data_IF_613121089885
#
_entry.id   IF_613121089885
#
_cell.length_a   1.000
_cell.length_b   1.000
_cell.length_c   1.000
_cell.angle_alpha   90.00
_cell.angle_beta   90.00
_cell.angle_gamma   90.00
#
_symmetry.space_group_name_H-M   'P 1'
#
loop_
_entity.id
_entity.type
_entity.pdbx_description
1 polymer ?
#
# COMPACT_ATOMS: atom_id res chain seq x y z
N UNK A 1 -16.27 17.60 -16.06
CA UNK A 1 -16.81 19.13 -15.10
C UNK A 1 -17.70 18.88 -14.06
N UNK A 2 -17.41 18.99 -12.93
CA UNK A 2 -17.92 18.88 -11.54
C UNK A 2 -19.61 19.08 -11.20
N UNK A 3 -19.74 18.15 -11.51
CA UNK A 3 -21.07 18.06 -11.68
C UNK A 3 -22.62 18.88 -10.10
N UNK A 4 -21.65 18.76 -8.91
CA UNK A 4 -21.83 19.93 -8.00
C UNK A 4 -21.46 20.96 -8.44
N UNK A 5 -20.57 21.89 -9.13
CA UNK A 5 -20.69 23.30 -9.50
C UNK A 5 -21.49 23.23 -10.84
N UNK A 6 -21.96 22.69 -11.25
CA UNK A 6 -22.87 22.84 -12.33
C UNK A 6 -24.27 22.77 -11.64
N UNK A 7 -24.68 21.46 -10.71
CA UNK A 7 -25.68 21.22 -9.88
C UNK A 7 -25.90 23.06 -9.18
N UNK A 8 -24.96 23.38 -8.30
CA UNK A 8 -25.12 24.66 -7.21
C UNK A 8 -25.52 25.59 -8.49
N UNK A 9 -25.33 26.23 -9.50
CA UNK A 9 -24.99 27.11 -10.74
C UNK A 9 -26.36 26.86 -11.04
N UNK A 10 -27.15 26.13 -11.48
CA UNK A 10 -28.55 25.13 -11.99
C UNK A 10 -29.41 25.82 -10.97
N UNK A 11 -29.08 25.76 -9.44
CA UNK A 11 -30.30 25.80 -8.40
C UNK A 11 -30.10 27.45 -8.07
N UNK A 12 -28.97 27.83 -7.78
CA UNK A 12 -28.64 29.38 -7.79
C UNK A 12 -29.38 30.28 -8.90
N UNK A 13 -29.55 30.16 -10.18
CA UNK A 13 -30.43 30.32 -11.75
C UNK A 13 -31.88 29.90 -11.28
N UNK A 14 -31.84 29.06 -10.58
CA UNK A 14 -33.66 28.90 -10.34
C UNK A 14 -34.16 29.31 -9.51
N UNK A 15 -33.21 29.84 -8.01
CA UNK A 15 -33.79 30.56 -7.27
C UNK A 15 -34.07 32.34 -7.74
N UNK A 16 -32.97 32.89 -8.20
CA UNK A 16 -32.82 33.96 -9.20
C UNK A 16 -33.65 34.42 -9.80
N UNK A 17 -34.43 33.51 -10.59
CA UNK A 17 -35.38 33.31 -11.59
C UNK A 17 -36.54 33.75 -10.52
N UNK A 18 -37.30 32.47 -10.17
CA UNK A 18 -38.29 32.50 -8.68
C UNK A 18 -38.50 33.65 -8.40
N UNK A 19 -37.51 34.23 -7.67
CA UNK A 19 -37.54 34.96 -7.02
C UNK A 19 -37.52 36.60 -7.58
N UNK A 20 -37.25 36.92 -9.16
CA UNK A 20 -37.09 37.93 -9.71
C UNK A 20 -38.76 38.32 -10.33
N UNK A 21 -39.25 37.16 -10.89
CA UNK A 21 -40.77 36.71 -11.22
C UNK A 21 -42.07 36.95 -10.24
N UNK A 22 -41.62 36.35 -8.36
CA UNK A 22 -42.47 37.02 -7.38
C UNK A 22 -42.45 38.55 -7.46
N UNK A 23 -41.54 39.28 -7.61
CA UNK A 23 -41.54 40.77 -6.80
C UNK A 23 -42.31 41.69 -8.11
N UNK A 24 -43.21 41.53 -9.31
CA UNK A 24 -44.03 41.61 -10.38
C UNK A 24 -45.45 42.13 -10.06
N UNK A 25 -45.84 41.64 -9.13
CA UNK A 25 -47.52 41.75 -8.93
C UNK A 25 -47.13 42.77 -7.56
N UNK A 26 -47.67 43.86 -7.58
CA UNK A 26 -48.17 45.13 -6.76
C UNK A 26 -49.28 44.47 -5.78
N UNK A 27 -49.50 44.71 -4.62
CA UNK A 27 -49.97 45.19 -3.58
C UNK A 27 -49.93 44.54 -2.31
N UNK A 28 -49.46 44.49 -1.27
CA UNK A 28 -48.77 43.94 -0.16
C UNK A 28 -47.41 43.87 0.13
N UNK A 29 -46.63 44.55 -0.29
CA UNK A 29 -45.19 44.66 -0.41
C UNK A 29 -44.45 44.25 1.03
N UNK A 30 -44.83 44.70 2.32
CA UNK A 30 -44.01 43.84 3.26
C UNK A 30 -44.00 42.57 4.01
N UNK A 31 -45.55 41.76 3.34
CA UNK A 31 -45.57 40.63 3.15
C UNK A 31 -45.11 39.61 2.61
N UNK A 32 -45.20 40.27 1.51
CA UNK A 32 -44.28 39.19 -0.19
C UNK A 32 -42.94 39.46 0.71
N UNK A 33 -42.35 40.40 1.15
CA UNK A 33 -40.57 40.30 1.06
C UNK A 33 -40.62 39.48 2.16
N UNK A 34 -41.02 39.72 3.46
CA UNK A 34 -40.94 38.46 4.70
C UNK A 34 -41.58 36.99 4.04
N UNK A 35 -42.14 36.31 3.55
CA UNK A 35 -42.59 35.40 2.64
C UNK A 35 -41.20 35.27 1.65
N UNK A 36 -40.79 36.10 0.86
CA UNK A 36 -39.53 35.83 0.01
C UNK A 36 -38.50 35.51 0.97
N UNK A 37 -37.94 36.43 2.27
CA UNK A 37 -36.87 36.03 3.00
C UNK A 37 -37.06 34.39 3.42
N UNK A 38 -38.08 34.08 3.76
CA UNK A 38 -38.15 32.81 4.52
C UNK A 38 -37.72 31.42 3.44
N UNK A 39 -38.40 31.70 2.31
CA UNK A 39 -38.70 30.98 1.28
C UNK A 39 -36.89 30.90 0.89
N UNK A 40 -35.92 31.59 1.14
CA UNK A 40 -34.72 32.44 0.67
C UNK A 40 -33.83 31.69 1.50
N UNK A 41 -34.49 31.55 2.75
CA UNK A 41 -33.73 31.01 4.18
C UNK A 41 -34.06 29.27 3.96
N UNK A 42 -34.96 29.02 3.61
CA UNK A 42 -35.17 27.63 3.61
C UNK A 42 -34.50 27.25 2.41
N UNK A 43 -34.91 27.77 1.08
CA UNK A 43 -34.02 27.58 -0.04
C UNK A 43 -32.09 27.67 0.13
N UNK A 44 -31.78 28.52 1.16
CA UNK A 44 -30.25 28.47 1.23
C UNK A 44 -29.87 27.29 2.32
N UNK A 45 -30.97 26.58 3.15
CA UNK A 45 -30.45 25.92 3.79
C UNK A 45 -30.42 24.67 2.92
N UNK A 46 -31.20 24.30 2.12
CA UNK A 46 -31.20 23.06 1.39
C UNK A 46 -30.27 23.04 0.61
N UNK A 47 -29.58 24.17 0.13
CA UNK A 47 -28.82 24.02 -0.65
C UNK A 47 -27.19 24.00 0.41
N UNK A 48 -27.06 24.61 0.99
CA UNK A 48 -26.00 24.08 2.29
C UNK A 48 -25.98 23.13 2.42
N UNK A 49 -27.17 22.44 2.75
CA UNK A 49 -27.49 21.07 3.40
C UNK A 49 -27.17 19.85 2.29
N UNK A 50 -27.39 20.07 1.06
CA UNK A 50 -26.54 19.17 -0.29
C UNK A 50 -25.09 19.65 -0.56
N UNK A 51 -24.38 20.77 -0.76
CA UNK A 51 -23.45 20.75 -0.57
C UNK A 51 -22.23 20.29 0.74
N UNK A 52 -22.78 20.40 1.69
CA UNK A 52 -22.33 19.49 2.54
C UNK A 52 -21.98 18.01 2.44
N UNK A 53 -23.28 17.54 1.83
CA UNK A 53 -23.80 15.86 1.68
C UNK A 53 -22.29 15.76 0.48
N UNK A 54 -22.70 16.32 -0.49
CA UNK A 54 -21.47 16.00 -1.80
C UNK A 54 -20.08 16.07 -0.69
N UNK A 55 -19.59 17.33 -0.31
CA UNK A 55 -18.21 17.48 0.08
C UNK A 55 -18.21 16.06 1.14
N UNK A 56 -18.98 15.86 2.23
CA UNK A 56 -18.57 14.69 2.76
C UNK A 56 -18.15 13.56 2.27
N UNK A 57 -19.21 13.01 0.68
CA UNK A 57 -18.75 12.25 -0.01
C UNK A 57 -17.63 11.65 -0.61
N UNK A 58 -17.44 13.23 -1.11
CA UNK A 58 -15.70 13.12 -1.81
C UNK A 58 -14.79 13.42 -0.84
N UNK A 59 -15.02 13.52 0.20
CA UNK A 59 -13.94 13.36 0.98
C UNK A 59 -13.84 12.23 1.74
N UNK A 60 -14.70 11.31 1.59
CA UNK A 60 -14.78 10.09 2.12
C UNK A 60 -13.72 9.29 1.07
N UNK A 61 -13.98 9.41 -0.22
CA UNK A 61 -13.65 9.10 -1.37
C UNK A 61 -11.85 9.20 -1.14
N UNK A 62 -11.35 10.64 -1.03
CA UNK A 62 -10.26 11.08 -1.35
C UNK A 62 -9.32 10.58 -0.02
N UNK A 63 -10.23 10.48 1.18
CA UNK A 63 -9.71 9.59 2.25
C UNK A 63 -9.40 8.40 2.05
N UNK A 64 -9.91 7.75 1.65
CA UNK A 64 -10.59 6.20 0.98
C UNK A 64 -8.95 6.20 0.22
N UNK A 65 -8.48 7.07 -0.75
CA UNK A 65 -7.79 6.96 -1.95
C UNK A 65 -6.05 7.10 -0.78
N UNK A 66 -6.51 8.15 -0.17
CA UNK A 66 -5.05 8.44 0.74
C UNK A 66 -4.75 7.69 1.71
N UNK A 67 -5.36 6.59 2.79
CA UNK A 67 -4.96 5.49 3.02
C UNK A 67 -4.49 4.09 2.59
N UNK A 68 -5.37 3.86 1.06
CA UNK A 68 -5.02 2.97 0.44
C UNK A 68 -3.64 3.75 -0.04
N UNK A 69 -3.47 4.70 -0.44
CA UNK A 69 -1.74 5.03 -1.04
C UNK A 69 -0.74 5.12 0.03
N UNK A 70 -1.42 4.93 1.21
CA UNK A 70 -0.34 4.97 2.37
C UNK A 70 0.57 3.97 2.52
N UNK A 71 -0.71 3.36 2.46
CA UNK A 71 -1.00 1.60 2.75
C UNK A 71 0.49 0.93 1.79
N UNK A 72 0.22 1.12 0.81
CA UNK A 72 0.76 0.69 -0.67
C UNK A 72 2.59 1.47 -0.10
N UNK A 73 2.71 2.96 0.05
CA UNK A 73 3.79 2.77 0.51
C UNK A 73 4.36 2.30 1.73
N UNK A 74 3.67 2.18 2.89
CA UNK A 74 4.41 1.37 4.15
C UNK A 74 4.61 -0.19 3.48
N UNK A 75 3.80 -0.90 2.67
CA UNK A 75 4.28 -2.02 2.24
C UNK A 75 5.82 -2.02 1.02
N UNK A 76 5.53 -0.92 0.16
CA UNK A 76 7.10 -0.96 -0.68
C UNK A 76 8.07 -0.59 0.35
N UNK A 77 8.31 0.18 1.31
CA UNK A 77 9.26 0.74 2.39
C UNK A 77 9.46 -0.70 3.00
N UNK A 78 8.70 -1.73 3.68
CA UNK A 78 9.01 -2.79 4.48
C UNK A 78 9.46 -4.07 3.56
N UNK A 79 9.20 -3.88 2.11
CA UNK A 79 9.71 -4.83 1.18
C UNK A 79 11.06 -4.11 0.88
N UNK A 80 11.36 -3.27 0.76
CA UNK A 80 12.83 -2.70 0.24
C UNK A 80 13.63 -3.04 1.43
N UNK A 81 13.46 -2.89 2.44
CA UNK A 81 13.91 -3.17 4.40
C UNK A 81 15.71 -3.11 4.49
N UNK A 82 16.07 -2.55 3.58
CA UNK A 82 17.88 -2.02 3.55
C UNK A 82 18.96 -3.39 3.29
N UNK A 83 18.15 -4.50 2.89
CA UNK A 83 19.18 -5.65 2.11
C UNK A 83 19.27 -6.42 3.75
N UNK A 84 18.12 -6.34 4.74
CA UNK A 84 18.32 -7.32 6.18
C UNK A 84 18.62 -8.43 6.18
N UNK A 85 17.52 -9.21 5.00
CA UNK A 85 17.63 -10.90 4.51
C UNK A 85 19.05 -11.06 4.14
N UNK A 86 19.64 -10.39 2.78
CA UNK A 86 20.99 -10.63 2.31
C UNK A 86 21.82 -10.73 3.39
N UNK A 87 22.35 -9.58 4.14
CA UNK A 87 23.13 -9.17 4.98
C UNK A 87 23.26 -10.18 6.25
N UNK A 88 22.02 -11.05 6.58
CA UNK A 88 21.58 -12.01 7.45
C UNK A 88 22.01 -13.37 6.98
N UNK A 89 22.14 -13.75 5.32
CA UNK A 89 22.18 -15.01 5.16
C UNK A 89 23.87 -15.25 4.68
N UNK A 90 23.92 -13.70 4.22
CA UNK A 90 25.86 -13.53 3.78
C UNK A 90 26.91 -14.00 5.24
N UNK A 91 25.98 -13.54 6.47
CA UNK A 91 26.33 -13.72 7.70
C UNK A 91 26.92 -14.80 8.46
N UNK A 92 25.63 -15.92 7.69
CA UNK A 92 25.44 -17.23 7.89
C UNK A 92 26.26 -18.19 7.08
N UNK A 93 26.47 -17.77 5.96
CA UNK A 93 27.16 -18.08 5.03
C UNK A 93 29.01 -18.04 5.53
N UNK A 94 29.15 -16.64 6.08
CA UNK A 94 30.72 -16.46 6.44
C UNK A 94 31.10 -16.82 7.55
N UNK A 95 30.04 -17.36 8.51
CA UNK A 95 29.87 -18.21 9.83
C UNK A 95 29.95 -19.50 9.65
N UNK A 96 29.46 -20.25 7.97
CA UNK A 96 29.81 -21.87 8.03
C UNK A 96 30.91 -21.89 7.17
N UNK A 97 31.57 -21.00 6.50
CA UNK A 97 32.57 -21.31 5.31
C UNK A 97 33.81 -21.10 6.99
N UNK A 98 33.62 -20.14 7.71
CA UNK A 98 35.17 -20.15 8.95
C UNK A 98 35.02 -21.24 9.67
N UNK A 99 33.98 -21.92 10.28
CA UNK A 99 33.66 -23.13 10.71
C UNK A 99 34.53 -24.60 9.81
N UNK A 100 33.57 -24.38 8.80
CA UNK A 100 34.44 -25.46 7.53
C UNK A 100 36.34 -25.66 7.36
N UNK A 101 36.49 -24.46 7.70
CA UNK A 101 38.26 -23.88 7.70
C UNK A 101 38.80 -24.64 8.81
N UNK A 102 38.19 -24.99 10.15
CA UNK A 102 38.97 -25.46 11.44
C UNK A 102 38.58 -26.95 11.40
N UNK A 103 39.49 -27.87 12.49
CA UNK A 103 39.48 -29.05 12.44
C UNK A 103 38.24 -29.47 13.27
N UNK A 104 38.10 -30.43 12.85
CA UNK A 104 36.58 -30.98 13.24
C UNK A 104 36.32 -30.68 15.00
N UNK A 105 37.62 -30.58 16.23
CA UNK A 105 37.16 -30.63 17.23
C UNK A 105 37.13 -29.02 17.56
N UNK A 106 37.84 -28.84 16.84
CA UNK A 106 37.50 -26.89 17.15
C UNK A 106 36.12 -26.01 16.48
N UNK A 107 35.24 -26.62 15.44
CA UNK A 107 34.38 -26.12 14.81
C UNK A 107 33.20 -26.18 15.96
N UNK A 108 32.94 -24.46 16.29
CA UNK A 108 31.92 -24.07 17.28
C UNK A 108 31.33 -23.35 16.03
N UNK A 109 29.75 -23.62 16.63
CA UNK A 109 28.60 -22.31 15.57
C UNK A 109 28.60 -21.37 16.76
N UNK A 110 29.35 -20.64 17.18
CA UNK A 110 29.39 -19.66 17.91
C UNK A 110 28.69 -18.63 16.97
N UNK A 111 27.24 -18.40 17.85
CA UNK A 111 26.36 -17.35 17.29
C UNK A 111 26.96 -16.55 17.31
N UNK A 112 27.45 -15.09 16.82
CA UNK A 112 28.08 -14.26 17.41
C UNK A 112 26.87 -13.22 17.34
N UNK A 113 26.98 -12.30 18.47
CA UNK A 113 26.27 -11.03 18.74
C UNK A 113 25.82 -10.38 17.25
N UNK A 114 26.99 -10.37 16.58
CA UNK A 114 26.81 -9.65 14.90
C UNK A 114 25.55 -10.76 14.27
N UNK A 115 25.40 -11.97 14.31
CA UNK A 115 24.50 -12.67 13.59
C UNK A 115 23.14 -12.90 14.34
N UNK A 116 23.31 -12.93 15.79
CA UNK A 116 21.80 -12.43 16.04
C UNK A 116 21.37 -11.28 15.92
N UNK A 117 22.06 -10.43 15.96
CA UNK A 117 21.52 -8.52 15.18
C UNK A 117 20.94 -8.82 13.84
N UNK A 118 21.75 -9.60 13.14
CA UNK A 118 21.38 -9.47 11.56
C UNK A 118 20.40 -10.39 11.62
N UNK A 119 19.74 -11.51 12.37
CA UNK A 119 18.68 -11.98 12.12
C UNK A 119 17.50 -11.38 12.79
N UNK A 120 17.85 -10.74 13.41
CA UNK A 120 16.53 -9.89 14.63
C UNK A 120 15.87 -8.61 13.19
N UNK A 121 17.15 -8.28 12.88
CA UNK A 121 16.91 -7.04 11.76
C UNK A 121 16.15 -7.60 10.95
N UNK A 122 16.49 -9.02 10.23
CA UNK A 122 15.64 -9.34 8.92
C UNK A 122 14.31 -9.76 9.25
N UNK A 123 14.07 -10.90 10.73
CA UNK A 123 13.02 -10.71 11.40
C UNK A 123 11.85 -9.80 11.66
N UNK A 124 12.71 -9.00 11.99
CA UNK A 124 11.61 -7.37 12.06
C UNK A 124 11.28 -7.20 11.17
N UNK A 125 11.94 -6.92 9.74
CA UNK A 125 11.66 -6.61 8.11
C UNK A 125 10.47 -8.09 7.67
N UNK A 126 10.41 -8.69 8.36
CA UNK A 126 9.70 -10.02 7.57
C UNK A 126 8.25 -9.32 8.92
N UNK A 127 8.12 -9.48 9.59
CA UNK A 127 7.16 -9.05 10.53
C UNK A 127 6.66 -7.37 10.02
N UNK A 128 7.47 -6.76 9.46
CA UNK A 128 6.79 -5.17 9.03
C UNK A 128 6.37 -5.18 7.82
N UNK A 129 6.83 -6.39 6.99
CA UNK A 129 6.03 -7.26 5.45
C UNK A 129 4.64 -7.57 5.70
N UNK A 130 4.93 -8.42 6.80
CA UNK A 130 3.62 -8.84 6.97
C UNK A 130 2.06 -7.99 7.41
N UNK A 131 2.44 -7.13 8.56
CA UNK A 131 1.72 -5.95 9.11
C UNK A 131 1.40 -5.12 7.82
N UNK A 132 1.97 -4.72 7.02
CA UNK A 132 1.79 -4.05 5.37
C UNK A 132 1.05 -4.62 4.88
N UNK A 133 1.27 -5.74 4.14
CA UNK A 133 0.69 -6.58 3.85
C UNK A 133 -0.95 -6.69 4.37
N UNK A 134 -1.12 -7.21 5.55
CA UNK A 134 -2.37 -7.30 6.52
C UNK A 134 -3.08 -6.10 6.13
N UNK A 135 -2.35 -4.49 6.35
CA UNK A 135 -3.13 -3.16 5.76
C UNK A 135 -3.71 -2.99 4.47
N UNK A 136 -2.95 -3.52 3.62
CA UNK A 136 -3.13 -3.80 2.33
C UNK A 136 -4.36 -4.71 1.63
N UNK A 137 -4.77 -5.70 2.21
CA UNK A 137 -5.92 -6.42 2.56
C UNK A 137 -6.64 -5.82 3.50
N UNK A 138 -7.09 -5.21 4.30
CA UNK A 138 -8.18 -4.76 4.73
C UNK A 138 -8.36 -3.21 3.76
N UNK A 139 -7.78 -2.84 3.69
CA UNK A 139 -8.30 -1.58 2.23
C UNK A 139 -8.82 -1.57 1.08
N UNK A 140 -8.13 -2.68 0.28
CA UNK A 140 -8.30 -2.93 -0.97
C UNK A 140 -8.92 -3.91 -1.00
N UNK A 141 -10.27 -3.79 -2.13
CA UNK A 141 -11.51 -4.47 -2.84
C UNK A 141 -10.69 -6.22 -3.51
N UNK A 142 -11.16 -7.11 -3.47
CA UNK A 142 -10.97 -8.55 -3.93
C UNK A 142 -10.25 -8.05 -5.52
N UNK A 143 -10.89 -7.42 -6.47
CA UNK A 143 -11.10 -7.16 -7.35
C UNK A 143 -9.40 -6.36 -8.13
N UNK A 144 -9.14 -5.37 -7.08
CA UNK A 144 -8.18 -4.55 -6.83
C UNK A 144 -6.76 -5.39 -6.01
N UNK A 145 -7.06 -6.20 -5.31
CA UNK A 145 -6.00 -7.29 -4.73
C UNK A 145 -5.53 -8.53 -5.98
N UNK A 146 -6.81 -8.93 -7.19
CA UNK A 146 -5.96 -9.61 -8.08
C UNK A 146 -5.43 -8.93 -8.82
N UNK A 147 -4.84 -7.66 -8.94
CA UNK A 147 -4.18 -7.33 -9.72
C UNK A 147 -2.86 -7.27 -9.49
N UNK A 148 -2.75 -7.09 -8.18
CA UNK A 148 -1.60 -7.78 -7.52
C UNK A 148 -1.42 -9.69 -7.69
N UNK A 149 -0.53 -9.84 -9.09
CA UNK A 149 -0.33 -11.13 -9.44
C UNK A 149 0.13 -11.76 -8.07
N UNK A 150 -0.79 -13.02 -8.09
CA UNK A 150 -0.10 -13.89 -6.86
C UNK A 150 0.97 -14.74 -7.01
N UNK A 151 2.36 -14.40 -6.86
CA UNK A 151 2.90 -15.31 -5.74
C UNK A 151 3.36 -16.85 -5.93
N UNK A 152 2.85 -17.37 -7.01
CA UNK A 152 2.59 -19.16 -7.09
C UNK A 152 4.48 -19.60 -7.51
N UNK A 153 4.63 -18.59 -8.37
CA UNK A 153 6.06 -18.77 -9.02
C UNK A 153 7.46 -18.57 -7.86
N UNK A 154 6.83 -17.69 -7.24
CA UNK A 154 8.12 -17.03 -5.93
C UNK A 154 8.17 -17.40 -5.07
N UNK A 155 6.75 -18.33 -4.48
CA UNK A 155 6.46 -19.17 -3.29
C UNK A 155 7.14 -20.74 -3.68
N UNK A 156 7.24 -20.90 -5.06
CA UNK A 156 7.56 -22.25 -6.10
C UNK A 156 8.87 -21.83 -5.66
N UNK A 157 9.66 -20.80 -5.61
CA UNK A 157 10.87 -20.80 -5.88
C UNK A 157 12.07 -20.19 -4.56
N UNK A 158 10.94 -20.01 -3.59
CA UNK A 158 10.92 -19.86 -2.28
C UNK A 158 11.49 -21.39 -1.23
N UNK A 159 10.53 -21.98 -1.88
CA UNK A 159 10.09 -23.65 -1.36
C UNK A 159 11.63 -24.05 -1.64
N UNK A 160 11.87 -24.10 -3.51
CA UNK A 160 12.71 -24.67 -3.89
C UNK A 160 14.54 -24.60 -3.41
N UNK A 161 14.25 -22.84 -3.31
CA UNK A 161 15.36 -22.45 -2.32
C UNK A 161 15.97 -22.97 -1.02
N UNK A 162 14.99 -22.95 -0.36
CA UNK A 162 14.68 -23.75 1.33
C UNK A 162 15.20 -24.85 1.43
N UNK A 163 14.48 -25.79 0.11
CA UNK A 163 14.76 -27.16 -0.31
C UNK A 163 16.15 -27.50 -0.51
N UNK A 164 17.15 -26.79 -1.15
CA UNK A 164 18.13 -26.66 -1.42
C UNK A 164 19.30 -26.58 -0.11
N UNK A 165 19.09 -25.39 0.65
CA UNK A 165 19.87 -24.83 1.48
C UNK A 165 19.49 -26.11 2.53
N UNK A 166 18.14 -26.64 2.77
CA UNK A 166 18.66 -27.56 3.74
C UNK A 166 19.30 -28.65 3.51
N UNK A 167 19.54 -29.09 2.53
CA UNK A 167 19.71 -30.32 1.42
C UNK A 167 21.35 -30.02 1.71
N UNK A 168 21.95 -28.98 1.21
CA UNK A 168 22.96 -28.69 2.00
C UNK A 168 23.66 -28.75 3.30
N UNK A 169 23.01 -28.42 4.48
CA UNK A 169 23.27 -28.19 5.27
C UNK A 169 23.85 -29.82 5.95
N UNK A 170 22.61 -30.64 5.39
CA UNK A 170 22.82 -32.06 5.74
C UNK A 170 24.14 -32.59 5.28
N UNK A 171 24.15 -32.67 3.74
CA UNK A 171 25.13 -33.14 2.87
C UNK A 171 26.51 -32.78 2.95
N UNK A 172 27.01 -31.49 3.64
CA UNK A 172 28.21 -31.50 4.01
C UNK A 172 29.29 -31.49 2.78
N UNK A 173 28.85 -31.48 1.71
CA UNK A 173 29.83 -31.05 0.51
C UNK A 173 30.61 -30.20 0.31
N UNK A 174 31.54 -29.98 -0.17
CA UNK A 174 32.14 -28.30 -0.79
C UNK A 174 31.88 -27.39 -1.90
N UNK A 175 31.89 -28.55 -2.56
CA UNK A 175 30.92 -27.72 -3.86
C UNK A 175 29.20 -27.35 -3.20
N UNK A 176 28.49 -27.90 -2.73
CA UNK A 176 27.38 -27.33 -1.98
C UNK A 176 27.30 -26.42 -1.85
N UNK A 177 27.87 -25.68 -0.76
CA UNK A 177 27.50 -24.64 -0.33
C UNK A 177 27.93 -23.20 -1.05
N UNK A 178 28.39 -23.13 -2.74
CA UNK A 178 28.89 -22.36 -3.55
C UNK A 178 27.71 -22.34 -4.70
N UNK A 179 27.07 -23.64 -4.65
CA UNK A 179 25.83 -24.02 -5.12
C UNK A 179 24.42 -23.01 -4.68
N UNK A 180 24.80 -23.59 -3.23
CA UNK A 180 23.34 -22.88 -2.21
C UNK A 180 23.25 -21.27 -2.14
N UNK A 181 24.62 -21.23 -2.12
CA UNK A 181 25.22 -19.63 -2.33
C UNK A 181 24.52 -18.86 -3.63
N UNK A 182 24.75 -19.15 -4.82
CA UNK A 182 23.97 -19.34 -6.39
C UNK A 182 23.00 -18.88 -6.17
N UNK A 183 22.53 -20.13 -5.74
CA UNK A 183 21.09 -20.01 -5.62
C UNK A 183 20.37 -19.50 -4.79
N UNK A 184 20.61 -18.77 -3.73
CA UNK A 184 20.11 -18.28 -2.70
C UNK A 184 20.21 -16.95 -3.49
N UNK A 185 21.60 -16.28 -4.14
CA UNK A 185 21.78 -14.67 -4.96
C UNK A 185 20.34 -14.62 -6.32
N UNK A 186 20.60 -15.67 -6.48
CA UNK A 186 19.50 -15.66 -7.66
C UNK A 186 17.84 -15.77 -7.50
N UNK A 187 17.45 -16.67 -6.76
CA UNK A 187 16.40 -16.25 -5.81
C UNK A 187 16.25 -15.24 -5.18
N UNK A 188 17.08 -14.39 -4.31
CA UNK A 188 16.70 -13.27 -3.86
C UNK A 188 16.65 -12.01 -4.94
N UNK A 189 17.97 -11.64 -6.18
CA UNK A 189 17.68 -11.30 -7.29
C UNK A 189 16.67 -11.38 -7.70
N UNK A 190 15.66 -12.35 -7.99
CA UNK A 190 14.54 -12.46 -8.44
C UNK A 190 13.70 -12.18 -7.75
N UNK A 191 13.56 -12.68 -6.45
CA UNK A 191 12.03 -12.05 -5.72
C UNK A 191 12.75 -10.46 -5.74
N UNK A 192 13.95 -9.82 -5.92
CA UNK A 192 13.82 -8.17 -5.64
C UNK A 192 13.52 -7.82 -7.15
N UNK A 193 13.51 -8.27 -8.38
CA UNK A 193 13.30 -8.00 -9.24
C UNK A 193 11.50 -7.76 -9.50
N UNK A 194 11.21 -9.30 -8.95
CA UNK A 194 9.68 -9.21 -9.05
C UNK A 194 9.24 -7.85 -8.01
N UNK A 195 9.96 -7.64 -6.88
CA UNK A 195 9.11 -6.45 -6.16
C UNK A 195 9.26 -5.52 -6.87
N UNK A 196 10.08 -5.52 -7.70
CA UNK A 196 10.22 -4.33 -8.27
C UNK A 196 9.66 -3.90 -9.48
N UNK A 197 8.97 -4.86 -10.03
CA UNK A 197 7.73 -4.92 -10.78
C UNK A 197 6.48 -5.07 -10.31
N UNK A 198 6.54 -5.74 -9.49
CA UNK A 198 5.27 -5.24 -8.79
C UNK A 198 5.11 -3.79 -8.17
N UNK A 199 6.42 -2.89 -7.91
CA UNK A 199 6.62 -1.95 -7.42
C UNK A 199 6.22 -0.87 -8.37
N UNK A 200 6.30 -1.34 -10.08
CA UNK A 200 6.19 -0.47 -11.10
C UNK A 200 4.34 -0.60 -11.80
N UNK A 201 3.70 -1.93 -10.92
CA UNK A 201 2.65 -1.97 -11.33
C UNK A 201 1.93 -1.08 -10.65
N UNK A 202 1.88 -1.21 -9.18
CA UNK A 202 1.39 -0.46 -7.84
C UNK A 202 1.45 1.37 -8.51
N UNK A 203 3.14 1.31 -9.04
CA UNK A 203 3.44 3.08 -9.61
C UNK A 203 2.08 3.66 -11.03
N UNK A 204 1.80 1.82 -11.49
CA UNK A 204 1.03 2.09 -12.51
C UNK A 204 -0.69 2.19 -12.35
N UNK A 205 -0.70 1.38 -11.07
CA UNK A 205 -2.58 1.46 -10.28
C UNK A 205 -1.74 3.37 -9.81
N UNK A 206 -1.09 3.40 -9.46
CA UNK A 206 -1.00 5.19 -8.83
C UNK A 206 -1.59 6.33 -9.98
N UNK A 207 -0.94 5.66 -11.52
CA UNK A 207 -1.28 6.80 -12.05
C UNK A 207 -2.88 6.63 -12.87
N UNK A 208 -3.43 5.54 -12.04
CA UNK A 208 -5.19 5.11 -12.97
C UNK A 208 -6.15 5.63 -12.06
N UNK A 209 -5.66 5.77 -10.41
CA UNK A 209 -6.13 6.36 -9.31
C UNK A 209 -6.34 7.77 -9.37
N UNK A 210 -6.02 8.43 -9.68
CA UNK A 210 -5.29 9.72 -10.22
C UNK A 210 -6.40 10.57 -11.00
N UNK A 211 -6.97 9.66 -12.09
CA UNK A 211 -7.64 9.75 -13.31
C UNK A 211 -9.66 9.58 -12.65
#
# INVERSE_FOLDING_TARGET
>A
MDRVIFLGCVLLLGLGVMTGLGLGSSVGLSASIRSAFELLSFAGTAVTAVVALVALTSWQTQFRHSEKWKAIKDFQDALDGGEAAHNYLLCAFSMTAQNQNLPWHERRMDLTQEFQEKQKAWFAQCSATNRAWSQIILLFDEQELASFKGDQEIQEEIEKTISLVLEGYFQSEPNFLVNTYSAVISCSSRARNYAMEQFAQATTLKKNLVR
#
